data_IF_738477896409
#
_entry.id   IF_738477896409
#
_cell.length_a   1.000
_cell.length_b   1.000
_cell.length_c   1.000
_cell.angle_alpha   90.00
_cell.angle_beta   90.00
_cell.angle_gamma   90.00
#
_symmetry.space_group_name_H-M   'P 1'
#
loop_
_entity.id
_entity.type
_entity.pdbx_description
1 polymer ?
#
# COMPACT_ATOMS: atom_id res chain seq x y z
N UNK A 1 -3.00 -8.37 15.04
CA UNK A 1 -3.26 -7.95 13.88
C UNK A 1 -3.16 -6.74 13.66
N UNK A 2 -2.31 -6.29 12.95
CA UNK A 2 -2.00 -4.64 12.84
C UNK A 2 -2.36 -4.10 11.23
N UNK A 3 -3.26 -3.43 11.25
CA UNK A 3 -3.74 -2.72 10.19
C UNK A 3 -2.48 -1.08 9.73
N UNK A 4 -1.12 -1.42 8.93
CA UNK A 4 -0.38 -0.84 8.32
C UNK A 4 -1.41 0.33 7.37
N UNK A 5 -1.50 1.23 7.74
CA UNK A 5 -1.52 2.05 6.12
C UNK A 5 -0.71 2.51 5.54
N UNK A 6 -0.75 2.55 3.98
CA UNK A 6 0.43 3.11 2.73
C UNK A 6 -0.72 4.36 1.96
N UNK A 7 0.11 4.64 1.81
CA UNK A 7 0.29 5.91 0.39
C UNK A 7 0.69 5.06 -0.96
N UNK A 8 -0.04 4.62 -1.48
CA UNK A 8 0.72 4.31 -3.49
C UNK A 8 0.80 5.89 -3.90
N UNK A 9 1.43 6.58 -4.14
CA UNK A 9 1.67 7.45 -5.70
C UNK A 9 2.48 6.88 -6.74
N UNK A 10 1.14 7.20 -7.61
CA UNK A 10 0.71 6.69 -8.85
C UNK A 10 1.12 7.43 -10.35
N UNK A 11 1.81 7.67 -11.02
CA UNK A 11 1.92 8.01 -12.48
C UNK A 11 0.32 7.97 -12.97
N UNK A 12 0.00 9.19 -13.74
CA UNK A 12 -0.76 9.55 -14.72
C UNK A 12 -1.11 8.48 -15.83
N UNK A 13 -2.37 8.24 -15.88
CA UNK A 13 -2.81 6.57 -16.66
C UNK A 13 -2.57 5.64 -16.07
N UNK A 14 -2.16 5.39 -14.81
CA UNK A 14 -1.92 3.87 -14.27
C UNK A 14 -3.00 3.43 -13.57
N UNK A 15 -3.84 4.44 -13.02
CA UNK A 15 -4.70 4.58 -11.34
C UNK A 15 -5.92 3.53 -12.13
N UNK A 16 -6.22 3.37 -12.37
CA UNK A 16 -6.84 2.02 -12.89
C UNK A 16 -6.90 0.60 -13.04
N UNK A 17 -5.21 0.42 -13.72
CA UNK A 17 -4.55 -0.66 -13.97
C UNK A 17 -4.25 -0.90 -12.20
N UNK A 18 -4.09 -0.22 -11.49
CA UNK A 18 -2.71 -0.43 -10.53
C UNK A 18 -4.28 -0.54 -9.62
N UNK A 19 -5.30 -0.05 -9.65
CA UNK A 19 -6.31 -0.15 -8.01
C UNK A 19 -6.72 -1.77 -8.67
N UNK A 20 -7.19 -1.91 -9.75
CA UNK A 20 -7.22 -3.55 -10.01
C UNK A 20 -6.69 -4.51 -9.62
N UNK A 21 -5.25 -4.16 -9.78
CA UNK A 21 -4.20 -4.63 -8.85
C UNK A 21 -4.34 -4.91 -7.64
N UNK A 22 -4.53 -3.67 -7.15
CA UNK A 22 -4.13 -3.48 -5.66
C UNK A 22 -5.86 -4.58 -4.92
N UNK A 23 -7.01 -4.46 -5.52
CA UNK A 23 -8.54 -5.14 -4.82
C UNK A 23 -7.83 -6.68 -4.88
N UNK A 24 -6.82 -7.28 -6.44
CA UNK A 24 -6.27 -8.51 -6.63
C UNK A 24 -5.87 -9.14 -5.55
N UNK A 25 -5.29 -8.04 -4.46
CA UNK A 25 -3.97 -8.72 -3.90
C UNK A 25 -4.27 -9.09 -2.43
N UNK A 26 -4.20 -10.35 -1.93
CA UNK A 26 -4.70 -10.97 -0.81
C UNK A 26 -4.21 -9.90 0.48
N UNK A 27 -4.41 -9.95 1.59
CA UNK A 27 -4.09 -8.89 2.79
C UNK A 27 -4.28 -7.21 2.53
N UNK A 28 -4.86 -6.49 0.94
CA UNK A 28 -4.84 -5.29 0.69
C UNK A 28 -5.87 -5.23 0.69
N UNK A 29 -6.11 -3.45 1.25
CA UNK A 29 -7.66 -3.08 0.79
C UNK A 29 -7.25 -1.74 0.12
N UNK A 30 -8.46 -1.63 -0.67
CA UNK A 30 -8.32 0.17 -0.84
C UNK A 30 -9.29 0.62 0.01
N UNK A 31 -8.39 1.93 0.65
CA UNK A 31 -9.61 2.50 1.41
C UNK A 31 -9.80 3.97 0.54
N UNK A 32 -8.90 4.44 0.26
CA UNK A 32 -9.64 5.79 -0.80
C UNK A 32 -8.83 6.36 -1.78
N UNK A 33 -8.58 7.04 -2.34
CA UNK A 33 -8.35 7.58 -3.86
C UNK A 33 -8.00 9.03 -3.90
N UNK A 34 -7.15 9.67 -3.45
CA UNK A 34 -7.19 10.91 -3.35
C UNK A 34 -5.93 11.47 -4.52
N UNK A 35 -6.36 12.55 -5.90
CA UNK A 35 -5.58 12.63 -7.08
C UNK A 35 -4.99 11.83 -7.37
N UNK A 36 -3.43 11.74 -7.31
CA UNK A 36 -2.37 11.07 -7.87
C UNK A 36 -2.50 9.67 -6.98
N UNK A 37 -2.55 9.52 -5.71
CA UNK A 37 -2.40 8.60 -4.36
C UNK A 37 -3.64 7.51 -4.24
N UNK A 38 -3.32 6.67 -4.11
CA UNK A 38 -4.05 5.21 -3.51
C UNK A 38 -3.80 4.94 -2.18
N UNK A 39 -5.05 5.18 -1.13
CA UNK A 39 -4.75 4.70 -0.14
C UNK A 39 -4.81 3.10 0.46
N UNK A 40 -3.86 2.81 0.87
CA UNK A 40 -3.77 0.88 1.06
C UNK A 40 -3.93 0.75 2.52
N UNK A 41 -4.64 -0.30 2.76
CA UNK A 41 -4.25 -1.44 3.82
C UNK A 41 -3.90 -2.60 3.94
N UNK A 42 -3.10 -2.50 5.09
CA UNK A 42 -1.88 -4.33 4.59
C UNK A 42 -2.85 -4.67 6.11
N UNK A 43 -3.74 -5.79 6.04
CA UNK A 43 -3.68 -6.33 7.03
C UNK A 43 -2.32 -7.50 7.47
N UNK A 44 -1.81 -7.25 8.17
CA UNK A 44 -0.97 -8.36 8.82
C UNK A 44 -0.53 -8.17 10.02
N UNK A 45 0.18 -9.11 10.48
CA UNK A 45 0.83 -9.17 11.89
C UNK A 45 2.32 -9.85 11.84
N UNK A 46 3.06 -9.83 10.53
CA UNK A 46 4.69 -10.24 10.30
C UNK A 46 5.07 -8.99 9.49
N UNK A 47 5.88 -8.50 10.01
CA UNK A 47 6.50 -7.49 9.33
C UNK A 47 7.63 -7.37 8.08
N UNK A 48 7.73 -9.16 7.86
CA UNK A 48 8.48 -9.38 6.55
C UNK A 48 6.99 -9.78 5.80
N UNK A 49 6.06 -9.67 5.93
CA UNK A 49 4.86 -9.72 4.97
C UNK A 49 4.56 -7.94 4.36
N UNK A 50 4.53 -6.85 5.77
CA UNK A 50 4.60 -5.35 4.86
C UNK A 50 6.04 -5.37 4.30
N UNK A 51 7.17 -5.58 4.41
CA UNK A 51 8.76 -5.21 3.76
C UNK A 51 8.15 -5.98 2.65
N UNK A 52 8.42 -7.05 2.11
CA UNK A 52 7.74 -7.91 0.81
C UNK A 52 6.82 -6.96 -0.14
N UNK A 53 5.83 -6.81 0.93
CA UNK A 53 4.78 -5.93 0.35
C UNK A 53 4.78 -4.49 -0.68
N UNK A 54 5.48 -4.29 0.18
CA UNK A 54 5.71 -2.30 -0.20
C UNK A 54 6.96 -2.97 -0.98
N UNK A 55 7.92 -3.72 -1.08
CA UNK A 55 8.73 -3.75 -2.25
C UNK A 55 8.02 -4.35 -3.50
N UNK A 56 7.01 -5.28 -3.62
CA UNK A 56 6.68 -5.85 -4.72
C UNK A 56 5.84 -4.13 -5.25
N UNK A 57 4.89 -3.78 -4.35
CA UNK A 57 4.16 -2.31 -5.22
C UNK A 57 5.33 -1.19 -6.01
N UNK A 58 6.60 -1.21 -4.79
CA UNK A 58 7.21 -0.23 -5.20
C UNK A 58 7.72 -0.64 -6.56
N UNK A 59 8.25 -1.92 -7.04
CA UNK A 59 8.65 -2.63 -8.25
C UNK A 59 7.84 -2.11 -9.07
N UNK A 60 6.54 -1.76 -9.13
CA UNK A 60 5.23 -2.28 -10.07
C UNK A 60 5.28 -0.73 -10.98
N UNK A 61 5.01 -1.29 -12.45
CA UNK A 61 5.22 -0.43 -13.48
C UNK A 61 3.92 1.04 -12.64
N UNK A 62 3.92 2.33 -12.89
CA UNK A 62 2.93 3.22 -12.80
C UNK A 62 3.04 3.79 -11.20
N UNK A 63 3.74 3.10 -10.35
CA UNK A 63 3.82 3.31 -9.02
C UNK A 63 5.18 4.64 -8.92
N UNK A 64 5.31 5.73 -8.44
CA UNK A 64 5.84 6.22 -8.02
C UNK A 64 6.58 6.82 -6.95
N UNK A 65 5.86 5.88 -6.35
CA UNK A 65 6.31 5.80 -4.37
C UNK A 65 5.52 5.54 -3.86
N UNK A 66 5.85 4.17 -2.76
CA UNK A 66 4.89 3.84 -1.59
C UNK A 66 5.29 4.19 0.15
N UNK A 67 4.36 4.94 0.91
CA UNK A 67 4.82 5.55 2.20
C UNK A 67 4.00 4.58 3.24
N UNK A 68 4.38 3.84 3.96
CA UNK A 68 3.77 3.20 5.39
C UNK A 68 3.66 4.20 6.06
N UNK A 69 2.54 4.23 6.60
CA UNK A 69 2.32 5.30 7.31
C UNK A 69 2.19 4.42 8.73
N UNK A 70 2.70 4.72 9.72
CA UNK A 70 3.09 4.27 11.11
C UNK A 70 2.85 5.55 12.02
N UNK A 71 1.49 5.25 12.52
CA UNK A 71 1.50 5.67 14.12
C UNK A 71 2.17 5.40 15.00
N UNK A 72 2.28 6.50 15.67
CA UNK A 72 3.29 6.00 17.26
C UNK A 72 2.88 4.64 18.51
N UNK A 73 1.70 4.48 18.19
CA UNK A 73 1.08 3.51 18.63
C UNK A 73 1.16 1.61 18.25
N UNK A 74 1.39 2.10 17.19
CA UNK A 74 1.92 1.16 16.24
C UNK A 74 3.45 0.49 16.22
N UNK A 75 4.38 0.65 16.86
CA UNK A 75 5.45 0.66 17.00
C UNK A 75 5.54 -0.26 18.21
N UNK A 76 6.29 -1.52 18.35
CA UNK A 76 6.44 -2.36 19.34
C UNK A 76 7.85 -1.43 19.79
N UNK A 77 7.34 -1.08 21.47
CA UNK A 77 8.24 -0.50 22.14
C UNK A 77 9.72 -1.41 22.56
#
# INVERSE_FOLDING_TARGET
MEIINMIVQVKEGFHDTLLRVFEAMSHISVHGIMSNQIVLALDTDDIHVLARTTKKIQDMEGVLGIYPIFSKDALPL
#
